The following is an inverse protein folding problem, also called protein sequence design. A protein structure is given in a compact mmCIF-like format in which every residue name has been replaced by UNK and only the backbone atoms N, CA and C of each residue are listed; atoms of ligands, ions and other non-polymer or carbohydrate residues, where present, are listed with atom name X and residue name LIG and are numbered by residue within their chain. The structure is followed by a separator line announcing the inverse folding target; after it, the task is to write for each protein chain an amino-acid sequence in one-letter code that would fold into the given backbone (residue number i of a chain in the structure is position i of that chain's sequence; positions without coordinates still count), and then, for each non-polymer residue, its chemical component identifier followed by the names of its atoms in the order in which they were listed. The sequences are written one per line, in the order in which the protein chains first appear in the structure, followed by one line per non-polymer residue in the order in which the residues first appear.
data_IF_217961497519
#
_entry.id   IF_217961497519
#
_cell.length_a   1.000
_cell.length_b   1.000
_cell.length_c   1.000
_cell.angle_alpha   90.00
_cell.angle_beta   90.00
_cell.angle_gamma   90.00
#
_symmetry.space_group_name_H-M   'P 1'
#
loop_
_entity.id
_entity.type
_entity.pdbx_description
1 polymer ?
#
# COMPACT_ATOMS: atom_id res chain seq x y z
N UNK A 1 46.89 26.63 26.22
CA UNK A 1 46.87 27.47 27.40
C UNK A 1 48.01 26.71 28.01
N UNK A 2 49.28 27.47 28.78
CA UNK A 2 50.36 26.88 29.59
C UNK A 2 49.87 25.81 30.46
N UNK A 3 50.76 24.81 30.77
CA UNK A 3 50.30 23.68 32.03
C UNK A 3 50.71 24.52 33.45
N UNK A 4 51.55 25.16 33.91
CA UNK A 4 51.44 26.16 34.97
C UNK A 4 50.67 26.76 35.15
N UNK A 5 49.70 27.40 34.18
CA UNK A 5 48.05 27.67 34.03
C UNK A 5 47.53 27.23 35.00
N UNK A 6 47.00 26.31 34.34
CA UNK A 6 46.17 25.32 34.44
C UNK A 6 46.28 24.86 35.90
N UNK A 7 47.60 24.04 36.23
CA UNK A 7 48.02 23.68 37.24
C UNK A 7 47.20 25.08 38.58
N UNK A 8 47.64 26.14 38.53
CA UNK A 8 47.08 27.46 39.64
C UNK A 8 45.49 27.48 39.21
N UNK A 9 45.29 27.34 38.31
CA UNK A 9 43.52 27.47 37.91
C UNK A 9 42.62 25.96 38.75
N UNK A 10 43.25 24.76 38.72
CA UNK A 10 42.74 23.71 39.33
C UNK A 10 43.19 23.75 40.73
N UNK A 11 44.26 24.40 41.36
CA UNK A 11 44.37 24.74 42.40
C UNK A 11 44.11 25.72 43.48
N UNK A 12 43.23 26.64 42.31
CA UNK A 12 42.81 27.65 43.06
C UNK A 12 43.34 28.67 43.20
N UNK A 13 44.92 28.81 42.77
CA UNK A 13 45.97 29.69 43.22
C UNK A 13 46.46 30.96 42.16
N UNK A 14 45.09 30.79 41.09
CA UNK A 14 45.29 31.96 40.24
C UNK A 14 44.91 33.53 40.74
N UNK A 15 46.33 34.37 40.26
CA UNK A 15 46.40 35.89 40.34
C UNK A 15 44.92 36.33 39.43
N UNK A 16 44.97 37.68 39.47
CA UNK A 16 43.81 38.30 38.44
C UNK A 16 44.06 38.32 36.98
N UNK A 17 45.38 38.29 37.01
CA UNK A 17 46.29 38.47 35.81
C UNK A 17 46.05 36.76 35.20
N UNK A 18 46.22 36.00 35.40
CA UNK A 18 45.91 34.27 35.57
C UNK A 18 44.33 34.56 35.23
N UNK A 19 43.45 34.48 35.59
CA UNK A 19 42.09 34.91 35.01
C UNK A 19 41.54 35.36 33.91
N UNK A 20 42.17 36.76 33.40
CA UNK A 20 41.78 37.26 32.35
C UNK A 20 42.81 36.42 31.01
N UNK A 21 43.72 35.64 31.35
CA UNK A 21 44.21 34.86 30.49
C UNK A 21 43.45 33.64 29.95
N UNK A 22 43.17 32.81 30.79
CA UNK A 22 42.38 31.91 30.72
C UNK A 22 40.87 32.45 30.01
N UNK A 23 39.94 33.61 30.49
CA UNK A 23 38.99 34.36 30.26
C UNK A 23 39.04 34.13 28.59
N UNK A 24 40.84 34.75 28.43
CA UNK A 24 40.72 35.00 27.12
C UNK A 24 40.69 33.78 26.17
N UNK A 25 41.26 32.99 26.64
CA UNK A 25 41.82 31.19 25.74
C UNK A 25 40.40 30.42 25.59
N UNK A 26 39.31 31.11 26.99
CA UNK A 26 37.75 30.25 26.74
C UNK A 26 37.43 30.56 25.26
N UNK A 27 37.69 32.17 25.57
CA UNK A 27 36.64 32.66 24.29
C UNK A 27 37.20 32.60 23.28
N UNK A 28 38.03 32.13 22.69
CA UNK A 28 39.25 31.91 21.40
C UNK A 28 38.06 30.59 20.48
N UNK A 29 37.56 29.76 21.17
CA UNK A 29 37.10 28.64 21.05
C UNK A 29 36.35 27.71 22.30
N UNK A 30 35.03 27.58 20.95
CA UNK A 30 34.22 26.61 22.18
C UNK A 30 34.46 25.54 22.84
N UNK A 31 35.31 24.72 21.68
CA UNK A 31 36.10 23.31 22.59
C UNK A 31 36.75 23.68 23.88
N UNK A 32 37.40 24.65 24.15
CA UNK A 32 38.25 25.26 24.98
C UNK A 32 37.39 25.01 26.59
N UNK A 33 36.39 25.89 26.34
CA UNK A 33 35.78 25.91 27.32
C UNK A 33 35.10 24.22 27.89
N UNK A 34 34.82 23.59 26.85
CA UNK A 34 34.30 21.70 27.46
C UNK A 34 35.85 21.32 27.72
N UNK A 35 36.61 21.86 27.47
CA UNK A 35 37.92 20.98 28.15
C UNK A 35 38.09 21.20 29.60
N UNK A 36 38.24 22.36 29.41
CA UNK A 36 38.56 23.03 30.93
C UNK A 36 37.66 22.38 31.91
N UNK A 37 36.54 22.53 31.74
CA UNK A 37 35.39 21.96 32.70
C UNK A 37 35.80 20.63 32.95
N UNK A 38 36.13 19.64 31.96
CA UNK A 38 36.29 18.23 31.94
C UNK A 38 37.46 17.95 32.90
N UNK A 39 38.36 19.17 32.55
CA UNK A 39 39.94 18.85 33.67
C UNK A 39 39.40 19.43 34.90
N UNK A 40 38.50 19.81 35.30
CA UNK A 40 38.11 20.75 36.65
C UNK A 40 37.74 19.47 37.06
N UNK A 41 36.87 18.68 35.84
CA UNK A 41 35.90 17.72 36.55
C UNK A 41 37.01 16.44 37.34
N UNK A 42 37.56 15.93 36.14
CA UNK A 42 38.42 15.26 36.43
C UNK A 42 39.35 15.23 37.93
N UNK A 43 39.82 16.72 38.25
CA UNK A 43 40.75 17.08 39.32
C UNK A 43 39.98 17.19 40.39
N UNK A 44 38.72 17.81 40.92
CA UNK A 44 37.86 17.10 41.70
C UNK A 44 37.59 15.91 42.30
N UNK A 45 37.53 14.79 41.47
CA UNK A 45 37.58 13.26 41.71
C UNK A 45 38.67 12.65 42.53
N UNK A 46 39.75 13.70 42.08
CA UNK A 46 41.21 13.50 42.94
C UNK A 46 41.11 13.41 44.37
N UNK A 47 40.20 14.73 45.30
CA UNK A 47 40.02 14.71 46.36
C UNK A 47 39.17 13.40 47.30
N UNK A 48 38.27 13.22 46.29
CA UNK A 48 37.26 11.78 46.54
C UNK A 48 38.31 10.56 46.83
N UNK A 49 39.16 10.53 45.92
CA UNK A 49 40.44 9.45 46.00
C UNK A 49 41.22 9.62 47.08
N UNK A 50 41.38 10.59 47.76
CA UNK A 50 42.44 11.41 48.54
C UNK A 50 41.78 10.23 49.92
N UNK A 51 40.58 9.80 50.35
CA UNK A 51 39.57 9.33 51.22
C UNK A 51 40.26 7.38 51.19
N UNK A 52 41.35 7.25 50.72
CA UNK A 52 41.88 6.01 50.02
C UNK A 52 43.28 5.78 51.02
N UNK A 53 43.00 6.16 51.74
CA UNK A 53 44.68 5.35 53.21
C UNK A 53 43.68 4.08 53.44
N UNK A 54 44.93 2.99 53.23
CA UNK A 54 44.51 1.45 53.21
C UNK A 54 44.38 1.55 55.06
N UNK A 55 44.60 2.58 55.80
CA UNK A 55 44.77 2.13 57.14
C UNK A 55 43.25 2.44 57.44
N UNK A 56 42.80 4.06 57.42
CA UNK A 56 41.47 4.50 57.56
C UNK A 56 40.31 3.68 57.10
N UNK A 57 40.33 3.16 55.97
CA UNK A 57 39.19 2.23 55.78
C UNK A 57 39.43 0.93 55.94
N UNK A 58 40.51 0.28 57.17
CA UNK A 58 40.47 -1.01 57.64
C UNK A 58 39.66 -0.42 59.23
N UNK A 59 39.99 0.65 59.51
CA UNK A 59 39.95 1.22 60.65
C UNK A 59 38.11 1.33 60.64
N UNK A 60 38.07 2.34 59.83
CA UNK A 60 35.92 2.23 59.06
C UNK A 60 35.29 1.13 59.62
N UNK A 61 36.14 -0.10 58.69
CA UNK A 61 35.75 -1.13 58.31
C UNK A 61 35.51 -2.63 59.87
N UNK A 62 36.36 -1.89 60.62
CA UNK A 62 36.40 -2.77 61.76
C UNK A 62 35.53 -1.46 62.83
N UNK A 63 35.23 -0.51 63.00
CA UNK A 63 34.32 0.37 63.59
C UNK A 63 33.20 -0.33 63.25
N UNK A 64 32.79 0.05 61.89
CA UNK A 64 31.68 -0.60 61.32
C UNK A 64 31.31 -2.19 61.53
N UNK A 65 32.12 -3.06 61.41
CA UNK A 65 31.83 -4.69 61.71
C UNK A 65 31.77 -4.52 63.23
N UNK A 66 32.36 -3.82 64.27
CA UNK A 66 31.86 -3.58 65.71
C UNK A 66 30.57 -3.25 65.99
N UNK A 67 30.39 -2.69 65.05
CA UNK A 67 28.71 -1.88 65.11
C UNK A 67 27.91 -2.94 64.90
N UNK A 68 27.90 -3.44 64.00
CA UNK A 68 27.17 -4.78 63.87
C UNK A 68 26.80 -5.72 64.89
N UNK A 69 28.31 -5.99 65.53
CA UNK A 69 28.37 -7.18 66.41
C UNK A 69 27.76 -7.53 67.72
N UNK A 70 26.66 -6.21 67.74
CA UNK A 70 25.34 -5.90 69.14
C UNK A 70 23.88 -5.68 68.95
N UNK A 71 23.76 -6.75 67.38
CA UNK A 71 22.20 -6.33 67.36
C UNK A 71 21.61 -8.43 67.60
N UNK A 72 21.68 -8.39 69.03
CA UNK A 72 20.75 -9.98 68.97
C UNK A 72 19.87 -10.51 68.12
N UNK A 73 19.73 -11.14 67.52
CA UNK A 73 18.24 -11.43 67.03
C UNK A 73 16.94 -10.88 66.76
N UNK A 74 16.59 -10.49 65.52
CA UNK A 74 15.70 -10.31 64.75
C UNK A 74 16.11 -10.89 63.16
N UNK A 75 16.29 -11.85 62.47
CA UNK A 75 16.36 -11.88 61.14
C UNK A 75 14.71 -11.93 60.80
N UNK A 76 14.84 -10.66 59.77
CA UNK A 76 13.57 -10.37 59.33
C UNK A 76 13.97 -11.53 58.09
N UNK A 77 13.17 -12.51 58.31
CA UNK A 77 13.09 -13.91 57.21
C UNK A 77 12.10 -12.44 55.82
N UNK A 78 12.80 -12.29 55.07
CA UNK A 78 12.26 -11.55 54.24
C UNK A 78 11.72 -12.34 53.17
N UNK A 79 10.44 -12.94 53.36
CA UNK A 79 9.94 -13.69 52.37
C UNK A 79 9.73 -12.79 51.25
N UNK A 80 10.37 -12.31 50.88
CA UNK A 80 10.03 -11.05 49.26
C UNK A 80 10.70 -12.15 48.55
N UNK A 81 11.62 -13.01 48.54
CA UNK A 81 12.32 -13.81 47.61
C UNK A 81 11.41 -14.65 46.61
N UNK A 82 10.66 -15.18 47.45
CA UNK A 82 9.99 -16.04 46.32
C UNK A 82 8.81 -15.18 46.28
N UNK A 83 8.20 -14.36 46.56
CA UNK A 83 7.07 -13.30 45.75
C UNK A 83 7.52 -12.69 44.82
N UNK A 84 8.99 -11.86 44.98
CA UNK A 84 9.96 -10.97 43.33
C UNK A 84 9.46 -12.38 42.16
N UNK A 85 9.93 -13.71 42.48
CA UNK A 85 9.80 -14.82 41.07
C UNK A 85 8.76 -14.88 40.92
N UNK A 86 7.31 -14.40 41.67
CA UNK A 86 5.80 -15.03 41.35
C UNK A 86 5.27 -13.66 40.32
N UNK A 87 6.05 -12.09 40.73
CA UNK A 87 5.60 -11.55 40.54
C UNK A 87 6.43 -11.02 38.76
N UNK A 88 7.64 -11.56 38.44
CA UNK A 88 8.77 -11.68 37.46
C UNK A 88 7.72 -12.59 36.86
N UNK A 89 7.72 -13.48 37.21
CA UNK A 89 6.70 -14.50 36.30
C UNK A 89 5.51 -14.06 35.72
N UNK A 90 4.83 -13.41 36.40
CA UNK A 90 3.09 -12.98 35.74
C UNK A 90 3.69 -11.97 35.27
N UNK A 91 4.92 -11.11 35.61
CA UNK A 91 5.47 -10.21 34.16
C UNK A 91 5.66 -10.44 32.74
N UNK A 92 6.61 -11.51 33.05
CA UNK A 92 6.81 -12.14 31.81
C UNK A 92 5.73 -12.77 30.94
N UNK A 93 4.87 -13.23 31.94
CA UNK A 93 3.95 -14.16 31.25
C UNK A 93 2.88 -13.00 30.29
N UNK A 94 2.27 -11.87 31.29
CA UNK A 94 1.72 -11.17 31.07
C UNK A 94 2.50 -10.25 29.69
N UNK A 95 4.05 -10.03 29.50
CA UNK A 95 4.28 -9.77 28.35
C UNK A 95 4.64 -10.33 26.70
N UNK A 96 4.56 -11.86 27.46
CA UNK A 96 4.41 -12.90 26.12
C UNK A 96 3.36 -13.07 25.55
N UNK A 97 2.34 -12.71 26.62
CA UNK A 97 0.39 -12.38 25.96
C UNK A 97 0.11 -11.69 25.41
N UNK A 98 0.95 -10.17 26.16
CA UNK A 98 1.01 -9.07 25.30
C UNK A 98 1.29 -9.26 23.63
N UNK A 99 2.71 -9.85 23.35
CA UNK A 99 3.25 -10.23 22.65
C UNK A 99 2.23 -11.01 21.37
N UNK A 100 1.75 -11.76 22.37
CA UNK A 100 0.92 -13.10 21.43
C UNK A 100 0.34 -12.81 20.82
N UNK A 101 -0.37 -11.60 21.85
CA UNK A 101 -1.66 -10.61 21.57
C UNK A 101 -1.62 -9.70 19.84
N UNK A 102 -0.80 -9.17 20.38
CA UNK A 102 -0.23 -8.50 18.74
C UNK A 102 -0.19 -9.33 17.70
N UNK A 103 0.43 -10.29 17.96
CA UNK A 103 1.21 -11.23 16.99
C UNK A 103 -0.46 -11.83 16.38
N UNK A 104 -1.07 -12.20 16.85
CA UNK A 104 -2.46 -12.77 16.68
C UNK A 104 -3.27 -11.44 16.16
N UNK A 105 -3.19 -10.45 16.21
CA UNK A 105 -4.29 -9.59 15.87
C UNK A 105 -4.31 -9.40 14.32
N UNK A 106 -4.99 -9.36 13.64
CA UNK A 106 -4.95 -9.37 12.40
C UNK A 106 -4.48 -8.06 11.78
N UNK A 107 -3.32 -7.79 11.66
CA UNK A 107 -3.03 -6.50 10.92
C UNK A 107 -3.97 -5.54 10.18
N UNK A 108 -4.19 -4.87 10.78
CA UNK A 108 -5.72 -3.85 9.78
C UNK A 108 -5.05 -3.65 8.87
N UNK A 109 -4.56 -4.21 7.25
CA UNK A 109 -4.25 -3.63 6.26
C UNK A 109 -4.31 -2.68 5.74
N UNK A 110 -4.08 -1.47 5.70
CA UNK A 110 -5.24 -0.28 4.95
C UNK A 110 -5.32 -0.83 3.64
N UNK A 111 -6.39 -0.68 3.29
CA UNK A 111 -7.25 -0.92 2.03
C UNK A 111 -6.50 0.95 1.36
N UNK A 112 -6.22 0.51 -0.05
CA UNK A 112 -6.02 1.69 -1.33
C UNK A 112 -7.14 1.94 -1.99
N UNK A 113 -7.49 2.32 -2.59
CA UNK A 113 -8.83 3.08 -3.43
C UNK A 113 -8.19 3.61 -4.82
N UNK A 114 -8.69 3.33 -5.69
CA UNK A 114 -8.35 4.12 -6.82
C UNK A 114 -9.61 4.36 -7.91
N UNK A 115 -10.69 5.13 -7.72
CA UNK A 115 -11.15 5.63 -8.69
C UNK A 115 -10.83 6.30 -9.88
N UNK A 116 -11.66 5.92 -10.92
CA UNK A 116 -11.05 6.47 -12.38
C UNK A 116 -12.86 7.05 -12.58
N UNK A 117 -13.03 8.35 -12.67
CA UNK A 117 -13.99 9.16 -13.56
C UNK A 117 -14.66 8.65 -15.04
N UNK A 118 -15.51 9.27 -15.46
CA UNK A 118 -15.72 9.07 -17.32
C UNK A 118 -14.89 9.84 -17.68
N UNK A 119 -14.65 9.65 -19.29
CA UNK A 119 -13.40 10.04 -19.53
C UNK A 119 -11.95 9.79 -19.52
N UNK A 120 -11.55 9.42 -18.42
CA UNK A 120 -10.06 9.59 -18.24
C UNK A 120 -10.26 8.06 -17.98
N UNK A 121 -8.72 8.03 -17.63
CA UNK A 121 -8.38 6.52 -17.63
C UNK A 121 -6.68 6.97 -16.75
N UNK A 122 -6.26 5.45 -15.92
CA UNK A 122 -5.18 5.57 -14.77
C UNK A 122 -4.62 3.96 -14.95
N UNK A 123 -3.34 4.36 -14.53
CA UNK A 123 -2.49 3.23 -14.87
C UNK A 123 -1.66 3.50 -13.35
N UNK A 124 -1.24 2.32 -12.61
CA UNK A 124 -0.79 1.97 -11.55
C UNK A 124 0.53 0.74 -11.52
N UNK A 125 1.53 0.83 -10.34
CA UNK A 125 1.93 -0.17 -10.07
C UNK A 125 1.83 -0.80 -8.92
N UNK A 126 1.39 -1.80 -8.39
CA UNK A 126 0.84 -2.48 -6.73
C UNK A 126 2.52 -2.63 -6.38
N UNK A 127 2.63 -2.95 -5.18
CA UNK A 127 4.08 -3.24 -4.55
C UNK A 127 4.69 -4.35 -4.76
N UNK A 128 3.72 -5.44 -5.12
CA UNK A 128 4.30 -6.80 -5.75
C UNK A 128 4.74 -6.76 -7.29
N UNK A 129 5.00 -5.62 -7.74
CA UNK A 129 5.11 -5.02 -9.51
C UNK A 129 4.70 -4.94 -10.25
N UNK A 130 2.61 -6.11 -10.17
CA UNK A 130 1.70 -6.05 -10.65
C UNK A 130 1.58 -4.71 -11.58
N UNK A 131 1.09 -4.46 -12.82
CA UNK A 131 1.42 -3.27 -13.52
C UNK A 131 -0.55 -3.38 -13.75
N UNK A 132 -1.49 -2.40 -13.56
CA UNK A 132 -2.74 -2.75 -14.03
C UNK A 132 -3.08 -1.30 -14.92
N UNK A 133 -3.91 -1.09 -15.73
CA UNK A 133 -4.52 -0.04 -16.37
C UNK A 133 -5.77 -0.15 -16.00
N UNK A 134 -6.36 1.02 -15.46
CA UNK A 134 -8.07 1.11 -15.45
C UNK A 134 -8.93 1.95 -16.75
N UNK A 135 -9.65 1.68 -16.97
CA UNK A 135 -10.28 2.20 -17.87
C UNK A 135 -11.35 2.97 -17.21
N UNK A 136 -12.25 4.04 -18.15
CA UNK A 136 -13.36 4.98 -17.62
C UNK A 136 -13.85 4.24 -16.85
N UNK A 137 -14.59 5.15 -15.82
CA UNK A 137 -15.57 4.59 -14.84
C UNK A 137 -15.50 3.47 -14.02
N UNK A 138 -14.19 3.22 -13.74
CA UNK A 138 -13.53 1.97 -12.69
C UNK A 138 -13.29 2.19 -11.38
N UNK A 139 -13.26 1.12 -10.86
CA UNK A 139 -13.11 1.28 -9.29
C UNK A 139 -11.77 -0.18 -9.02
N UNK A 140 -10.94 0.49 -8.16
CA UNK A 140 -9.88 -0.84 -7.85
C UNK A 140 -9.40 0.15 -6.63
N UNK A 141 -9.98 -1.31 -5.46
CA UNK A 141 -9.59 -1.51 -4.01
C UNK A 141 -8.24 -2.62 -4.09
N UNK A 142 -7.37 -1.97 -3.22
CA UNK A 142 -6.40 -2.96 -3.11
C UNK A 142 -5.81 -2.49 -1.59
N UNK A 143 -5.05 -3.81 -1.09
CA UNK A 143 -4.38 -4.11 0.31
C UNK A 143 -3.31 -2.24 0.60
N UNK A 144 -2.60 -1.68 1.30
CA UNK A 144 -1.63 -1.24 0.92
C UNK A 144 -0.15 -2.11 1.29
N UNK A 145 -0.49 -3.67 1.74
CA UNK A 145 0.24 -5.26 1.54
C UNK A 145 -0.22 -6.34 1.41
N UNK A 146 -0.22 -7.08 0.77
CA UNK A 146 -0.45 -8.06 0.28
C UNK A 146 -0.28 -9.18 1.47
N UNK A 147 -1.21 -9.85 1.29
CA UNK A 147 -1.05 -11.37 2.45
C UNK A 147 0.01 -12.70 2.18
N UNK A 148 0.51 -13.46 2.60
CA UNK A 148 1.50 -14.25 2.41
C UNK A 148 0.61 -15.37 2.03
N UNK A 149 -0.38 -15.20 2.06
CA UNK A 149 -1.41 -16.16 1.13
C UNK A 149 -1.97 -15.97 0.28
N UNK A 150 -2.24 -14.96 -0.32
CA UNK A 150 -3.19 -14.46 -1.67
C UNK A 150 -2.84 -12.55 -2.22
N UNK A 151 -2.80 -12.34 -3.34
CA UNK A 151 -2.88 -11.20 -3.43
C UNK A 151 -4.25 -10.58 -4.21
N UNK A 152 -5.11 -10.40 -2.83
CA UNK A 152 -6.28 -10.24 -3.31
C UNK A 152 -6.74 -8.78 -3.92
N UNK A 153 -7.57 -8.50 -4.54
CA UNK A 153 -7.87 -6.58 -5.31
C UNK A 153 -9.38 -6.88 -5.32
N UNK A 154 -9.88 -5.76 -5.68
CA UNK A 154 -11.85 -5.98 -6.05
C UNK A 154 -11.64 -4.94 -7.09
N UNK A 155 -12.24 -5.20 -8.10
CA UNK A 155 -12.82 -4.22 -9.37
C UNK A 155 -13.99 -4.20 -9.79
N UNK A 156 -14.39 -2.89 -9.77
CA UNK A 156 -15.50 -2.43 -10.47
C UNK A 156 -15.41 -1.80 -11.68
N UNK A 157 -15.60 -2.34 -12.73
CA UNK A 157 -15.49 -1.20 -14.33
C UNK A 157 -14.67 -2.38 -15.04
N UNK A 158 -13.64 -1.62 -15.64
CA UNK A 158 -12.80 -2.33 -16.50
C UNK A 158 -11.09 -2.55 -16.28
N UNK A 159 -10.48 -3.08 -16.25
CA UNK A 159 -9.11 -3.15 -16.31
C UNK A 159 -8.12 -4.35 -17.26
N UNK A 160 -7.08 -3.83 -17.14
CA UNK A 160 -5.78 -4.59 -18.04
C UNK A 160 -4.99 -4.73 -16.70
N UNK A 161 -4.52 -6.07 -16.54
CA UNK A 161 -4.19 -6.07 -15.64
C UNK A 161 -2.51 -6.98 -16.23
N UNK A 162 -1.41 -6.65 -15.53
CA UNK A 162 -0.11 -7.59 -15.87
C UNK A 162 0.50 -8.14 -14.85
N UNK A 163 0.15 -9.10 -14.84
CA UNK A 163 0.89 -9.60 -12.88
C UNK A 163 1.89 -10.41 -12.91
N UNK A 164 2.72 -9.94 -12.13
CA UNK A 164 3.86 -10.01 -11.56
C UNK A 164 4.23 -11.66 -11.28
N UNK A 165 4.83 -12.37 -12.10
CA UNK A 165 4.95 -13.72 -11.83
C UNK A 165 5.12 -13.83 -10.20
N UNK A 166 4.15 -14.99 -9.50
CA UNK A 166 5.07 -15.55 -7.84
C UNK A 166 4.65 -17.07 -7.92
N UNK A 167 4.92 -18.03 -8.35
CA UNK A 167 4.35 -19.32 -8.78
C UNK A 167 3.32 -20.02 -7.30
N UNK A 168 3.83 -19.65 -6.04
CA UNK A 168 2.77 -19.79 -4.90
C UNK A 168 2.08 -18.56 -3.74
N UNK A 169 2.09 -17.34 -4.34
CA UNK A 169 1.25 -16.31 -4.11
C UNK A 169 0.36 -15.99 -4.88
N UNK A 170 -0.47 -16.40 -5.53
CA UNK A 170 -1.87 -16.39 -6.52
C UNK A 170 -2.24 -14.75 -6.37
N UNK A 171 -2.77 -14.21 -7.15
CA UNK A 171 -3.53 -12.79 -7.46
C UNK A 171 -4.69 -13.29 -8.13
N UNK A 172 -5.82 -12.54 -7.06
CA UNK A 172 -7.07 -12.68 -6.95
C UNK A 172 -7.94 -11.62 -7.26
N UNK A 173 -8.30 -11.54 -8.58
CA UNK A 173 -9.28 -10.14 -8.68
C UNK A 173 -10.89 -10.24 -8.28
N UNK A 174 -11.36 -9.39 -7.38
CA UNK A 174 -12.68 -9.81 -7.20
C UNK A 174 -13.45 -8.96 -8.05
N UNK A 175 -14.57 -9.12 -8.57
CA UNK A 175 -15.39 -8.58 -9.72
C UNK A 175 -16.93 -8.68 -9.05
N UNK A 176 -18.31 -8.17 -9.29
CA UNK A 176 -19.70 -8.51 -8.76
C UNK A 176 -19.75 -9.68 -9.14
N UNK A 177 -19.53 -10.14 -9.58
CA UNK A 177 -19.78 -11.53 -10.18
C UNK A 177 -18.86 -12.28 -10.56
N UNK A 178 -17.57 -12.45 -10.46
CA UNK A 178 -16.53 -13.50 -10.75
C UNK A 178 -15.54 -13.10 -10.11
N UNK A 179 -14.74 -14.41 -9.47
CA UNK A 179 -13.48 -14.21 -8.78
C UNK A 179 -12.45 -15.21 -9.69
N UNK A 180 -11.56 -13.84 -10.10
CA UNK A 180 -10.46 -14.30 -11.49
C UNK A 180 -9.07 -14.44 -10.46
N UNK A 181 -8.66 -15.63 -10.90
CA UNK A 181 -7.29 -16.52 -10.03
C UNK A 181 -6.31 -16.51 -11.01
N UNK A 182 -4.94 -16.41 -11.05
CA UNK A 182 -4.39 -15.83 -11.83
C UNK A 182 -2.50 -16.17 -11.29
N UNK A 183 -1.44 -16.34 -11.35
CA UNK A 183 -0.24 -16.87 -10.90
C UNK A 183 0.78 -15.59 -11.12
N UNK A 184 0.70 -15.46 -12.73
CA UNK A 184 1.47 -14.07 -13.74
C UNK A 184 1.07 -14.47 -14.90
N UNK A 185 0.01 -13.71 -15.48
CA UNK A 185 -0.56 -13.31 -16.34
C UNK A 185 -1.18 -12.13 -16.96
N UNK A 186 -1.40 -11.59 -18.27
CA UNK A 186 -1.91 -10.84 -19.11
C UNK A 186 -3.06 -11.08 -19.30
N UNK A 187 -4.21 -10.17 -18.69
CA UNK A 187 -5.88 -10.15 -19.20
C UNK A 187 -6.26 -9.10 -18.98
N UNK A 188 -7.48 -9.00 -19.50
CA UNK A 188 -8.29 -8.03 -19.17
C UNK A 188 -9.82 -8.01 -18.66
N UNK A 189 -10.22 -7.50 -17.57
CA UNK A 189 -11.12 -8.19 -16.66
C UNK A 189 -12.38 -6.72 -16.94
N UNK A 190 -13.29 -7.37 -18.08
CA UNK A 190 -14.64 -5.42 -17.70
C UNK A 190 -15.57 -6.51 -16.73
N UNK A 191 -16.28 -5.34 -15.90
CA UNK A 191 -17.13 -6.06 -15.15
C UNK A 191 -17.76 -5.11 -14.72
N UNK A 192 -18.53 -3.96 -15.10
CA UNK A 192 -19.48 -3.00 -14.61
C UNK A 192 -20.58 -3.38 -13.86
N UNK A 193 -21.28 -3.15 -13.15
CA UNK A 193 -22.27 -3.41 -12.65
C UNK A 193 -23.74 -3.95 -13.12
N UNK A 194 -24.07 -3.22 -14.26
CA UNK A 194 -25.48 -3.32 -14.92
C UNK A 194 -24.81 -4.02 -16.14
N UNK A 195 -23.49 -4.73 -16.95
CA UNK A 195 -23.19 -5.43 -17.24
C UNK A 195 -22.67 -6.92 -17.33
N UNK A 196 -22.60 -7.74 -18.49
CA UNK A 196 -22.06 -8.89 -17.96
C UNK A 196 -20.70 -8.59 -17.66
N UNK A 197 -19.74 -9.51 -16.77
CA UNK A 197 -18.60 -9.66 -16.86
C UNK A 197 -18.08 -10.81 -17.93
N UNK A 198 -16.97 -9.89 -18.44
CA UNK A 198 -15.71 -10.40 -19.33
C UNK A 198 -14.83 -10.31 -19.08
N UNK A 199 -14.28 -11.61 -19.17
CA UNK A 199 -12.67 -11.91 -18.83
C UNK A 199 -11.91 -12.13 -20.09
N UNK A 200 -10.73 -11.39 -20.62
CA UNK A 200 -10.27 -12.04 -22.12
C UNK A 200 -8.65 -12.36 -21.43
N UNK A 201 -8.17 -13.67 -21.62
CA UNK A 201 -6.73 -13.69 -21.45
C UNK A 201 -5.69 -13.93 -22.88
N UNK A 202 -4.89 -12.71 -22.23
CA UNK A 202 -3.89 -12.63 -23.50
C UNK A 202 -2.37 -13.01 -23.53
N UNK A 203 -2.00 -13.49 -21.98
CA UNK A 203 -0.87 -14.13 -22.10
C UNK A 203 -0.89 -15.19 -20.55
N UNK A 204 -0.48 -16.58 -20.55
CA UNK A 204 -0.50 -17.11 -19.28
C UNK A 204 -1.32 -17.75 -19.13
N UNK A 205 -2.27 -17.90 -18.00
CA UNK A 205 -3.05 -19.06 -17.36
C UNK A 205 -4.27 -18.18 -16.98
N UNK A 206 -5.49 -18.47 -16.61
CA UNK A 206 -6.68 -17.66 -16.13
C UNK A 206 -7.75 -18.90 -15.22
N UNK A 207 -7.60 -18.53 -13.76
CA UNK A 207 -8.85 -19.46 -13.33
C UNK A 207 -10.21 -18.31 -13.08
N UNK A 208 -11.15 -18.63 -14.02
CA UNK A 208 -12.18 -17.93 -13.30
C UNK A 208 -13.70 -18.63 -12.52
N UNK A 209 -13.82 -18.07 -11.56
CA UNK A 209 -15.20 -18.91 -10.77
C UNK A 209 -16.25 -17.96 -10.31
N UNK A 210 -17.42 -18.58 -10.73
CA UNK A 210 -18.51 -17.48 -10.26
C UNK A 210 -18.61 -17.59 -8.57
N UNK A 211 -19.26 -16.62 -8.42
CA UNK A 211 -19.01 -15.75 -6.60
C UNK A 211 -19.97 -16.77 -6.06
N UNK A 212 -20.96 -17.50 -6.45
CA UNK A 212 -21.73 -18.15 -6.05
C UNK A 212 -20.82 -20.15 -5.74
N UNK A 213 -19.55 -19.72 -6.27
CA UNK A 213 -18.77 -21.21 -6.24
C UNK A 213 -19.18 -22.54 -7.33
N UNK A 214 -20.44 -22.05 -8.43
CA UNK A 214 -20.82 -22.95 -8.82
C UNK A 214 -20.69 -23.69 -10.03
N UNK A 215 -19.83 -22.51 -10.58
CA UNK A 215 -18.94 -22.37 -12.06
C UNK A 215 -17.64 -22.34 -12.11
N UNK A 216 -16.66 -23.25 -12.71
CA UNK A 216 -15.64 -22.71 -12.51
C UNK A 216 -14.70 -23.55 -14.23
N UNK A 217 -13.59 -22.21 -14.65
CA UNK A 217 -13.41 -22.72 -16.17
C UNK A 217 -12.15 -21.82 -15.92
N UNK A 218 -11.05 -22.86 -16.55
CA UNK A 218 -9.42 -21.96 -16.96
C UNK A 218 -9.28 -21.43 -18.06
N UNK A 219 -8.86 -20.35 -18.52
CA UNK A 219 -9.05 -19.92 -19.95
C UNK A 219 -7.33 -20.28 -20.20
N UNK A 220 -7.31 -20.17 -21.75
CA UNK A 220 -6.12 -20.34 -22.62
C UNK A 220 -5.82 -19.42 -23.19
N UNK A 221 -4.77 -18.96 -23.78
CA UNK A 221 -4.35 -17.80 -24.36
C UNK A 221 -5.65 -17.51 -25.67
N UNK A 222 -5.77 -15.90 -26.37
CA UNK A 222 -6.67 -15.87 -26.83
C UNK A 222 -8.46 -16.53 -26.62
N UNK A 223 -8.23 -17.23 -25.31
CA UNK A 223 -9.76 -17.06 -25.06
C UNK A 223 -10.49 -16.21 -24.22
N UNK A 224 -11.69 -16.16 -24.38
CA UNK A 224 -12.81 -15.12 -23.95
C UNK A 224 -13.48 -15.81 -22.84
N UNK A 225 -13.92 -15.56 -21.61
CA UNK A 225 -15.68 -16.25 -20.88
C UNK A 225 -16.16 -14.71 -20.62
N UNK A 226 -17.19 -14.97 -20.89
CA UNK A 226 -18.62 -13.62 -20.29
C UNK A 226 -19.73 -14.92 -19.56
N UNK A 227 -20.02 -13.78 -18.64
CA UNK A 227 -20.92 -14.22 -17.29
C UNK A 227 -21.93 -12.96 -17.02
N UNK A 228 -22.90 -13.34 -16.96
CA UNK A 228 -24.17 -12.61 -17.03
C UNK A 228 -25.19 -12.54 -15.48
N UNK A 229 -24.39 -13.55 -14.94
CA UNK A 229 -25.51 -13.80 -13.56
C UNK A 229 -26.71 -14.66 -13.36
N UNK A 230 -27.27 -14.98 -15.06
CA UNK A 230 -28.40 -15.84 -14.87
C UNK A 230 -28.11 -17.18 -15.97
N UNK A 231 -26.89 -16.82 -16.78
CA UNK A 231 -26.68 -18.21 -17.83
C UNK A 231 -25.31 -18.67 -17.14
N UNK A 232 -24.80 -20.47 -17.54
CA UNK A 232 -23.94 -20.19 -17.21
C UNK A 232 -22.54 -19.45 -17.94
N UNK A 233 -21.14 -19.94 -17.55
CA UNK A 233 -20.02 -19.70 -18.33
C UNK A 233 -19.86 -19.70 -19.74
N UNK A 234 -20.02 -18.77 -20.86
CA UNK A 234 -19.93 -18.68 -21.92
C UNK A 234 -18.46 -19.18 -22.76
N UNK A 235 -17.68 -19.55 -23.05
CA UNK A 235 -16.14 -19.30 -23.35
C UNK A 235 -16.45 -19.24 -24.60
N UNK A 236 -15.93 -18.42 -24.87
CA UNK A 236 -15.51 -17.91 -27.02
C UNK A 236 -13.87 -18.24 -27.15
N UNK A 237 -13.35 -18.67 -28.17
CA UNK A 237 -11.88 -19.53 -28.90
C UNK A 237 -11.85 -18.25 -29.65
N UNK A 238 -10.27 -18.14 -29.93
CA UNK A 238 -10.23 -17.54 -31.25
C UNK A 238 -10.17 -15.92 -31.50
N UNK A 239 -9.68 -15.28 -30.29
CA UNK A 239 -10.43 -14.09 -29.76
C UNK A 239 -9.23 -13.25 -29.59
N UNK A 240 -9.07 -11.92 -30.91
CA UNK A 240 -7.71 -11.19 -31.12
C UNK A 240 -7.87 -10.11 -29.87
N UNK A 241 -7.27 -10.65 -29.58
CA UNK A 241 -6.32 -10.16 -27.60
C UNK A 241 -5.94 -8.54 -28.21
N UNK A 242 -5.35 -8.41 -29.39
CA UNK A 242 -4.89 -6.92 -29.31
C UNK A 242 -6.02 -5.94 -29.44
N UNK A 243 -7.27 -6.34 -29.38
CA UNK A 243 -8.32 -5.32 -29.98
C UNK A 243 -8.24 -5.14 -28.11
N UNK A 244 -8.66 -6.07 -27.49
CA UNK A 244 -8.98 -5.32 -25.82
C UNK A 244 -7.83 -4.36 -25.61
N UNK A 245 -6.44 -4.54 -25.83
CA UNK A 245 -5.28 -3.54 -24.84
C UNK A 245 -5.28 -2.45 -25.86
N UNK A 246 -6.55 -2.14 -27.29
CA UNK A 246 -6.28 -0.61 -27.91
C UNK A 246 -7.01 0.26 -27.13
N UNK A 247 -7.66 -0.04 -26.21
CA UNK A 247 -7.86 1.23 -25.16
C UNK A 247 -6.99 1.67 -24.74
N UNK A 248 -5.56 1.13 -23.82
CA UNK A 248 -4.62 1.57 -23.11
C UNK A 248 -3.39 2.26 -24.43
N UNK A 249 -3.57 1.97 -25.49
CA UNK A 249 -3.11 2.89 -26.63
C UNK A 249 -3.79 4.19 -27.16
N UNK A 250 -4.86 4.06 -26.31
CA UNK A 250 -5.84 5.70 -27.32
C UNK A 250 -7.00 5.41 -27.90
N UNK A 251 -6.72 4.10 -28.46
CA UNK A 251 -7.30 3.35 -29.57
C UNK A 251 -8.88 2.86 -28.98
N UNK A 252 -10.10 3.15 -29.93
CA UNK A 252 -11.34 2.89 -29.57
C UNK A 252 -11.74 1.44 -30.88
N UNK A 253 -12.11 -0.01 -30.85
CA UNK A 253 -12.16 -0.36 -31.62
C UNK A 253 -13.84 -1.43 -31.17
N UNK A 254 -15.09 -1.18 -31.71
CA UNK A 254 -15.85 -1.91 -31.97
C UNK A 254 -15.89 -3.58 -32.81
N UNK A 255 -15.89 -4.70 -32.77
CA UNK A 255 -15.56 -5.21 -33.70
C UNK A 255 -17.22 -6.60 -33.47
N UNK A 256 -18.01 -6.21 -34.33
CA UNK A 256 -19.29 -7.04 -34.44
C UNK A 256 -19.76 -6.97 -32.95
N UNK A 257 -20.45 -5.68 -33.01
CA UNK A 257 -20.49 -5.37 -31.21
C UNK A 257 -21.91 -4.53 -31.26
N UNK A 258 -22.61 -5.15 -30.68
CA UNK A 258 -24.62 -4.42 -30.18
C UNK A 258 -23.88 -2.95 -30.11
N UNK A 259 -25.28 -2.60 -30.67
CA UNK A 259 -25.35 -0.98 -30.27
C UNK A 259 -25.38 -0.81 -28.72
N UNK A 260 -26.35 -1.41 -28.41
CA UNK A 260 -26.52 -1.24 -26.92
C UNK A 260 -25.23 -0.93 -25.89
N UNK A 261 -23.70 -2.11 -26.50
CA UNK A 261 -23.00 -2.19 -25.87
C UNK A 261 -22.03 -0.62 -26.07
N UNK A 262 -22.13 -0.78 -27.37
CA UNK A 262 -21.28 0.63 -28.20
C UNK A 262 -21.72 1.75 -27.14
N UNK A 263 -22.82 2.07 -27.07
CA UNK A 263 -23.87 3.53 -26.50
C UNK A 263 -23.16 3.51 -25.41
N UNK A 264 -23.22 2.42 -24.42
CA UNK A 264 -22.48 2.48 -22.67
C UNK A 264 -21.57 2.63 -23.19
N UNK A 265 -19.88 2.14 -23.80
CA UNK A 265 -18.96 2.17 -23.59
C UNK A 265 -18.84 3.80 -24.71
N UNK A 266 -19.32 4.36 -24.95
CA UNK A 266 -19.17 5.82 -25.48
C UNK A 266 -19.36 6.66 -24.26
N UNK A 267 -20.58 6.51 -23.69
CA UNK A 267 -21.12 7.55 -22.51
C UNK A 267 -19.74 7.17 -21.88
N UNK A 268 -19.44 5.82 -21.02
CA UNK A 268 -18.15 6.16 -20.42
C UNK A 268 -17.16 6.99 -20.99
N UNK A 269 -16.54 6.55 -22.12
CA UNK A 269 -15.30 7.35 -22.77
C UNK A 269 -15.66 9.11 -22.67
N UNK A 270 -16.64 9.18 -23.24
CA UNK A 270 -16.99 10.90 -23.63
C UNK A 270 -17.31 11.46 -22.41
N UNK A 271 -18.42 10.90 -21.29
CA UNK A 271 -19.08 11.08 -20.50
C UNK A 271 -20.09 12.05 -21.04
N UNK A 272 -20.86 11.58 -21.73
CA UNK A 272 -22.12 12.01 -22.46
C UNK A 272 -23.10 10.92 -21.87
N UNK A 273 -24.40 11.54 -22.83
CA UNK A 273 -25.78 10.34 -22.35
C UNK A 273 -25.84 10.68 -23.69
N UNK A 274 -26.21 8.87 -24.13
CA UNK A 274 -27.06 8.36 -25.05
C UNK A 274 -28.31 8.02 -24.98
N UNK A 275 -29.11 8.44 -25.94
CA UNK A 275 -30.45 7.29 -25.92
C UNK A 275 -30.86 7.09 -27.33
N UNK A 276 -30.94 5.65 -27.41
CA UNK A 276 -31.57 4.74 -28.65
C UNK A 276 -32.79 4.77 -28.59
N UNK A 277 -33.19 5.79 -29.23
CA UNK A 277 -35.37 5.86 -29.28
C UNK A 277 -35.71 4.75 -30.15
N UNK A 278 -35.23 4.10 -31.18
CA UNK A 278 -35.81 3.16 -31.78
C UNK A 278 -35.18 1.73 -31.27
N UNK A 279 -35.88 0.90 -30.34
CA UNK A 279 -35.71 0.10 -29.68
C UNK A 279 -34.81 -1.22 -30.59
N UNK A 280 -35.05 -1.41 -31.93
CA UNK A 280 -34.78 -2.24 -32.84
C UNK A 280 -33.25 -2.26 -33.46
N UNK A 281 -33.10 -0.90 -32.91
CA UNK A 281 -31.08 -0.64 -33.28
C UNK A 281 -30.36 -1.66 -32.00
N UNK A 282 -31.09 -1.59 -31.03
CA UNK A 282 -30.48 -1.91 -29.40
C UNK A 282 -29.30 -3.04 -30.07
N UNK A 283 -29.85 -4.23 -30.57
CA UNK A 283 -29.52 -4.93 -30.90
C UNK A 283 -28.59 -5.01 -32.26
N UNK A 284 -28.62 -4.21 -33.08
CA UNK A 284 -27.87 -4.65 -34.25
C UNK A 284 -26.20 -4.11 -34.20
N UNK A 285 -25.79 -4.91 -34.69
CA UNK A 285 -24.39 -4.89 -34.67
C UNK A 285 -23.46 -3.93 -35.32
N UNK A 286 -22.06 -3.40 -34.97
CA UNK A 286 -21.28 -2.59 -35.61
C UNK A 286 -20.17 -2.98 -35.35
N UNK A 287 -19.12 -2.50 -36.58
CA UNK A 287 -18.11 -3.15 -36.47
C UNK A 287 -17.15 -1.12 -36.71
N UNK A 288 -16.41 -0.55 -36.06
CA UNK A 288 -15.48 0.46 -36.20
C UNK A 288 -14.66 0.50 -35.16
N UNK A 289 -13.21 1.83 -36.24
CA UNK A 289 -12.83 1.73 -35.09
C UNK A 289 -11.72 3.13 -34.82
N UNK A 290 -11.47 3.60 -33.96
CA UNK A 290 -11.65 5.26 -33.99
C UNK A 290 -9.97 5.31 -32.89
N UNK A 291 -9.53 6.69 -33.54
CA UNK A 291 -8.09 6.90 -32.83
C UNK A 291 -8.79 7.24 -31.23
N UNK A 292 -7.91 7.65 -30.09
CA UNK A 292 -8.35 8.55 -29.06
C UNK A 292 -8.81 9.54 -28.87
N UNK A 293 -7.92 10.67 -29.79
CA UNK A 293 -7.99 11.71 -30.23
C UNK A 293 -9.75 11.98 -31.07
N UNK A 294 -10.32 11.19 -31.72
CA UNK A 294 -11.50 11.18 -31.74
C UNK A 294 -12.62 11.87 -30.94
N UNK A 295 -13.73 12.90 -31.46
CA UNK A 295 -14.41 13.31 -30.93
C UNK A 295 -15.83 12.23 -31.09
N UNK A 296 -16.50 12.73 -29.73
CA UNK A 296 -18.01 11.76 -29.91
C UNK A 296 -18.75 11.76 -31.09
N UNK A 297 -18.82 13.09 -31.48
CA UNK A 297 -19.23 13.31 -32.94
C UNK A 297 -18.59 12.70 -34.36
N UNK A 298 -17.37 12.56 -34.18
CA UNK A 298 -16.52 11.68 -35.12
C UNK A 298 -16.77 10.15 -35.37
N UNK A 299 -17.03 9.70 -33.52
CA UNK A 299 -17.37 8.61 -33.98
C UNK A 299 -19.05 7.95 -34.24
N UNK A 300 -19.56 8.96 -33.60
CA UNK A 300 -21.16 8.80 -33.79
C UNK A 300 -21.67 8.74 -35.82
N UNK A 301 -20.75 9.67 -36.41
CA UNK A 301 -20.45 10.17 -37.75
C UNK A 301 -19.52 8.79 -38.56
N UNK A 302 -18.87 7.86 -38.04
CA UNK A 302 -18.64 6.77 -39.12
C UNK A 302 -19.44 5.35 -38.24
N UNK A 303 -20.99 5.64 -37.31
CA UNK A 303 -21.82 4.68 -37.28
C UNK A 303 -22.66 5.35 -38.21
N UNK A 304 -23.31 6.29 -38.55
CA UNK A 304 -23.88 6.94 -39.34
C UNK A 304 -23.60 6.26 -40.68
N UNK A 305 -22.40 6.45 -41.34
CA UNK A 305 -22.13 6.15 -42.33
C UNK A 305 -22.50 4.43 -43.09
N UNK A 306 -22.64 3.79 -42.23
CA UNK A 306 -23.30 2.17 -42.14
C UNK A 306 -25.16 2.57 -43.07
N UNK A 307 -25.05 3.88 -42.70
CA UNK A 307 -26.88 3.69 -43.22
C UNK A 307 -28.17 3.13 -42.72
N UNK A 308 -27.47 3.02 -41.57
CA UNK A 308 -28.21 2.32 -40.49
C UNK A 308 -28.80 2.93 -39.33
N UNK A 309 -28.11 4.09 -38.75
CA UNK A 309 -28.49 4.85 -37.60
C UNK A 309 -28.06 6.34 -37.92
N UNK A 310 -29.00 6.99 -37.52
CA UNK A 310 -29.06 8.77 -37.50
C UNK A 310 -28.73 9.26 -36.42
N UNK A 311 -28.19 10.20 -35.93
CA UNK A 311 -27.85 10.76 -34.42
C UNK A 311 -27.96 12.35 -34.38
N UNK A 312 -28.89 12.80 -33.31
CA UNK A 312 -29.05 14.33 -33.40
C UNK A 312 -28.90 14.69 -31.67
N UNK A 313 -28.10 15.74 -31.81
CA UNK A 313 -27.84 16.45 -30.39
C UNK A 313 -28.93 16.87 -29.55
N UNK A 314 -29.49 17.04 -28.56
CA UNK A 314 -30.39 17.57 -27.99
C UNK A 314 -30.04 18.00 -26.87
N UNK A 315 -29.89 19.27 -27.07
CA UNK A 315 -28.97 19.86 -25.56
C UNK A 315 -27.93 19.04 -24.64
N UNK A 316 -27.93 18.64 -23.41
CA UNK A 316 -27.09 17.27 -22.71
C UNK A 316 -26.89 15.99 -23.18
N UNK A 317 -28.19 15.66 -24.10
CA UNK A 317 -28.03 14.10 -24.46
C UNK A 317 -27.82 14.22 -25.97
N UNK A 318 -27.58 12.82 -26.52
CA UNK A 318 -27.73 12.14 -28.33
C UNK A 318 -28.48 11.87 -28.27
N UNK A 319 -29.02 11.75 -29.24
CA UNK A 319 -30.47 10.57 -29.74
C UNK A 319 -30.11 9.90 -30.74
N UNK A 320 -30.11 8.72 -30.79
CA UNK A 320 -30.02 7.64 -31.78
C UNK A 320 -31.01 6.91 -32.64
N UNK A 321 -31.65 7.15 -33.05
CA UNK A 321 -33.08 6.31 -34.23
C UNK A 321 -32.52 6.15 -35.66
N UNK A 322 -33.16 5.33 -35.92
CA UNK A 322 -33.23 5.05 -37.62
C UNK A 322 -33.58 6.04 -38.27
N UNK A 323 -33.03 6.30 -39.56
CA UNK A 323 -32.79 7.18 -40.49
C UNK A 323 -34.40 7.11 -41.31
N UNK A 324 -34.82 8.29 -41.55
CA UNK A 324 -36.47 7.93 -42.38
C UNK A 324 -36.02 7.70 -43.72
N UNK A 325 -36.50 6.87 -44.26
CA UNK A 325 -36.53 5.86 -45.33
C UNK A 325 -36.60 7.10 -46.54
#
# INVERSE_FOLDING_TARGET
MDEQLLIRFLTHTCTPEDLRSIDQWIASGKPNADWLFEMERIWSLKDELRFSDRREIEEAYNRFTLSLGKSKNAKPHFYIYPILKYVAAVLIIGLLGLNLYEMVQPSTVGENMVEVPKGQRASLMLSDGTKIWLNSQSKLIYPTQFSDKERNVRLEGEAFFDVAHKEHLPFVVHSPLLAIKVLGTKFNVKAYFDEKSVVTLAEGKVEVETNDCKNRLTLKPNEQVSYSGSSGLALEKNINTNTVKLWMKGEGAFSQCRLDYIVRDLERKFDVKIVITDYSLSSEVFTCRFKDTATIEQVLHLLKETRRLDYLFEGEQIRIFKPLK
#
